data_IF_393573012393
#
_entry.id   IF_393573012393
#
_cell.length_a   1.000
_cell.length_b   1.000
_cell.length_c   1.000
_cell.angle_alpha   90.00
_cell.angle_beta   90.00
_cell.angle_gamma   90.00
#
_symmetry.space_group_name_H-M   'P 1'
#
loop_
_entity.id
_entity.type
_entity.pdbx_description
1 polymer ?
#
# COMPACT_ATOMS: atom_id res chain seq x y z
N UNK A 1 28.98 24.52 19.80
CA UNK A 1 29.14 22.93 20.16
C UNK A 1 27.93 22.51 18.74
N UNK A 2 28.86 22.44 17.77
CA UNK A 2 28.03 21.33 16.44
C UNK A 2 27.22 20.21 17.34
N UNK A 3 26.17 19.77 17.42
CA UNK A 3 25.97 18.54 17.46
C UNK A 3 26.37 17.33 16.16
N UNK A 4 26.76 16.21 17.19
CA UNK A 4 27.16 15.18 16.00
C UNK A 4 26.37 14.83 15.77
N UNK A 5 26.17 14.58 14.39
CA UNK A 5 25.68 13.36 13.51
C UNK A 5 25.82 11.85 14.02
N UNK A 6 24.54 11.27 14.81
CA UNK A 6 24.80 9.89 15.49
C UNK A 6 25.61 9.22 14.32
N UNK A 7 26.59 8.50 14.26
CA UNK A 7 27.43 7.78 13.59
C UNK A 7 26.82 6.97 12.82
N UNK A 8 26.69 7.15 11.30
CA UNK A 8 25.99 6.39 10.63
C UNK A 8 25.20 4.84 10.62
N UNK A 9 26.57 3.90 11.54
CA UNK A 9 26.13 2.78 12.01
C UNK A 9 24.83 2.48 12.94
N UNK A 10 25.09 3.43 13.78
CA UNK A 10 24.27 3.66 14.85
C UNK A 10 22.89 3.97 14.51
N UNK A 11 22.56 4.59 13.10
CA UNK A 11 21.46 4.35 12.29
C UNK A 11 20.45 3.81 11.58
N UNK A 12 21.93 2.99 10.96
CA UNK A 12 21.63 1.90 10.54
C UNK A 12 20.77 0.66 11.54
N UNK A 13 21.69 0.34 12.35
CA UNK A 13 21.14 -0.96 13.54
C UNK A 13 20.06 -0.28 13.83
N UNK A 14 19.80 0.77 14.33
CA UNK A 14 18.55 1.40 15.36
C UNK A 14 17.25 1.38 13.96
N UNK A 15 17.41 1.59 12.75
CA UNK A 15 16.64 1.30 11.96
C UNK A 15 16.25 -0.04 11.24
N UNK A 16 17.22 -1.16 11.43
CA UNK A 16 17.44 -2.68 11.46
C UNK A 16 16.50 -3.10 12.31
N UNK A 17 16.93 -2.88 13.64
CA UNK A 17 15.84 -3.00 14.98
C UNK A 17 14.18 -2.68 14.65
N UNK A 18 14.18 -1.38 14.04
CA UNK A 18 12.63 -0.44 13.84
C UNK A 18 11.59 -1.78 13.05
N UNK A 19 12.46 -2.23 11.90
CA UNK A 19 11.66 -2.71 11.25
C UNK A 19 11.59 -4.53 11.06
N UNK A 20 12.51 -5.13 12.53
CA UNK A 20 12.52 -6.80 12.82
C UNK A 20 13.17 -6.87 11.29
N UNK A 21 14.35 -6.45 10.81
CA UNK A 21 14.86 -7.02 9.69
C UNK A 21 16.66 -7.17 10.12
N UNK A 22 16.98 -8.56 9.97
CA UNK A 22 18.27 -8.54 10.50
C UNK A 22 19.48 -7.84 9.96
N UNK A 23 19.68 -8.14 8.90
CA UNK A 23 19.97 -7.50 7.53
C UNK A 23 19.65 -7.14 6.18
N UNK A 24 20.25 -6.04 5.78
CA UNK A 24 19.60 -5.44 4.10
C UNK A 24 20.09 -6.70 3.25
N UNK A 25 18.73 -6.83 2.29
CA UNK A 25 19.48 -7.77 1.22
C UNK A 25 20.16 -7.54 0.03
N UNK A 26 20.64 -8.12 -1.27
CA UNK A 26 21.56 -7.78 -1.89
C UNK A 26 21.26 -6.59 -2.68
N UNK A 27 20.12 -6.84 -3.30
CA UNK A 27 19.25 -5.29 -3.73
C UNK A 27 19.70 -3.96 -2.83
N UNK A 28 18.68 -4.04 -1.85
CA UNK A 28 19.59 -2.95 -1.08
C UNK A 28 20.28 -2.53 -0.72
N UNK A 29 21.48 -4.08 -0.33
CA UNK A 29 22.90 -3.27 -0.17
C UNK A 29 23.36 -2.65 -1.78
N UNK A 30 22.90 -2.58 -2.79
CA UNK A 30 23.83 -2.31 -3.88
C UNK A 30 22.96 -0.91 -4.41
N UNK A 31 21.76 -0.58 -4.22
CA UNK A 31 20.92 0.22 -4.16
C UNK A 31 21.73 1.58 -3.65
N UNK A 32 21.67 0.89 -2.26
CA UNK A 32 22.46 2.00 -0.95
C UNK A 32 23.70 2.29 -1.32
N UNK A 33 24.27 1.61 -1.98
CA UNK A 33 26.17 1.97 -2.10
C UNK A 33 25.89 3.02 -3.28
N UNK A 34 25.17 2.60 -4.59
CA UNK A 34 25.07 3.58 -5.47
C UNK A 34 24.30 4.91 -5.27
N UNK A 35 23.20 4.79 -4.19
CA UNK A 35 22.89 5.96 -4.29
C UNK A 35 23.97 7.18 -3.31
N UNK A 36 24.51 6.49 -2.37
CA UNK A 36 25.42 7.10 -1.70
C UNK A 36 26.70 7.88 -2.30
N UNK A 37 26.90 7.30 -4.03
CA UNK A 37 28.22 7.35 -4.11
C UNK A 37 27.58 8.72 -5.42
N UNK A 38 26.37 8.72 -5.90
CA UNK A 38 26.01 10.06 -6.06
C UNK A 38 25.37 9.24 -7.39
N UNK A 39 25.27 8.40 -7.46
CA UNK A 39 25.13 8.30 -8.93
C UNK A 39 23.35 8.35 -9.36
N UNK A 40 22.93 8.47 -10.55
CA UNK A 40 22.00 7.77 -10.86
C UNK A 40 21.18 6.93 -11.19
N UNK A 41 20.39 5.97 -10.60
CA UNK A 41 20.03 4.58 -10.08
C UNK A 41 18.36 4.51 -10.59
N UNK A 42 18.85 3.55 -11.15
CA UNK A 42 17.90 2.00 -12.19
C UNK A 42 17.65 1.18 -11.34
N UNK A 43 16.36 0.67 -10.14
CA UNK A 43 16.36 -0.21 -9.58
C UNK A 43 15.29 -0.97 -10.32
N UNK A 44 15.57 -2.28 -11.00
CA UNK A 44 14.36 -3.00 -11.68
C UNK A 44 14.05 -4.68 -10.14
N UNK A 45 12.91 -4.62 -9.98
CA UNK A 45 12.52 -5.37 -8.87
C UNK A 45 11.80 -5.76 -8.54
N UNK A 46 10.83 -7.06 -8.40
CA UNK A 46 9.37 -7.49 -8.54
C UNK A 46 8.52 -6.89 -7.50
N UNK A 47 7.77 -6.36 -7.31
CA UNK A 47 6.88 -5.61 -6.10
C UNK A 47 6.98 -6.70 -4.67
N UNK A 48 7.41 -6.36 -3.50
CA UNK A 48 7.54 -6.95 -2.14
C UNK A 48 9.25 -7.24 -2.40
N UNK A 49 10.24 -6.63 -2.83
CA UNK A 49 11.75 -7.03 -2.54
C UNK A 49 12.34 -6.03 -1.77
N UNK A 50 10.81 -5.09 -1.12
CA UNK A 50 11.65 -3.88 -0.58
C UNK A 50 12.48 -2.58 -0.88
N UNK A 51 12.28 -2.69 -2.52
CA UNK A 51 12.63 -1.20 -3.00
C UNK A 51 12.20 -0.31 -2.04
N UNK A 52 11.33 0.01 -1.91
CA UNK A 52 11.14 1.36 -0.68
C UNK A 52 12.58 1.96 0.58
N UNK A 53 12.49 0.82 0.96
CA UNK A 53 13.36 0.94 1.66
C UNK A 53 15.37 1.21 1.22
N UNK A 54 15.40 0.71 0.15
CA UNK A 54 16.28 0.75 -0.70
C UNK A 54 16.66 1.87 -1.43
N UNK A 55 15.69 3.08 -1.79
CA UNK A 55 15.73 4.35 -1.43
C UNK A 55 15.56 5.14 -0.54
N UNK A 56 14.52 4.77 0.24
CA UNK A 56 14.48 5.77 1.24
C UNK A 56 15.83 5.89 2.46
N UNK A 57 16.12 4.73 2.52
CA UNK A 57 17.44 4.89 3.61
C UNK A 57 18.90 5.64 3.09
N UNK A 58 19.21 5.49 2.33
CA UNK A 58 20.24 6.50 1.60
C UNK A 58 20.02 7.92 1.56
N UNK A 59 18.53 8.36 1.57
CA UNK A 59 17.91 9.59 0.87
C UNK A 59 17.89 10.21 2.01
N UNK A 60 17.43 9.45 3.15
CA UNK A 60 17.45 10.04 4.32
C UNK A 60 18.50 10.64 5.64
N UNK A 61 19.77 9.46 5.33
CA UNK A 61 20.93 9.72 5.87
C UNK A 61 21.40 10.61 5.14
N UNK A 62 21.58 11.49 3.66
CA UNK A 62 21.85 12.47 2.78
C UNK A 62 21.32 13.88 3.52
N UNK A 63 19.94 13.74 4.49
CA UNK A 63 19.26 14.80 4.29
C UNK A 63 20.13 16.17 5.22
N UNK A 64 20.32 17.16 5.37
CA UNK A 64 20.44 18.43 6.16
C UNK A 64 19.38 18.39 7.41
N UNK A 65 20.04 18.79 8.78
CA UNK A 65 19.40 19.21 9.00
C UNK A 65 19.04 20.61 9.62
N UNK A 66 20.26 21.29 9.14
CA UNK A 66 20.57 22.60 8.99
C UNK A 66 19.83 22.99 7.64
N UNK A 67 18.97 22.48 6.93
CA UNK A 67 17.86 22.66 5.94
C UNK A 67 17.07 23.02 6.37
N UNK A 68 15.70 23.85 6.16
CA UNK A 68 14.47 23.66 6.62
C UNK A 68 13.60 23.84 5.33
N UNK A 69 13.60 23.46 4.08
CA UNK A 69 12.94 23.19 3.45
C UNK A 69 13.32 21.89 2.58
N UNK A 70 12.30 21.76 1.55
CA UNK A 70 12.40 20.36 0.92
C UNK A 70 13.36 20.00 0.46
N UNK A 71 14.44 18.84 0.52
CA UNK A 71 15.36 18.30 -0.17
C UNK A 71 15.16 17.32 -0.90
N UNK A 72 14.10 16.19 -0.39
CA UNK A 72 13.98 15.05 -1.69
C UNK A 72 12.51 14.98 -2.00
N UNK A 73 12.30 14.22 -2.92
CA UNK A 73 10.74 14.40 -3.96
C UNK A 73 10.69 12.87 -4.42
N UNK A 74 9.42 12.17 -3.55
CA UNK A 74 9.23 11.25 -4.55
C UNK A 74 7.99 10.85 -5.13
N UNK A 75 7.80 10.85 -6.46
CA UNK A 75 6.71 10.93 -7.42
C UNK A 75 6.34 9.18 -7.11
N UNK A 76 4.99 9.07 -7.21
CA UNK A 76 4.41 8.02 -6.65
C UNK A 76 3.28 7.83 -7.49
N UNK A 77 2.49 6.15 -8.06
CA UNK A 77 1.14 6.06 -9.10
C UNK A 77 0.06 6.93 -8.50
N UNK A 78 -0.02 6.31 -6.94
CA UNK A 78 -1.10 6.04 -5.90
C UNK A 78 -0.93 7.02 -4.85
N UNK A 79 -2.48 7.01 -4.61
CA UNK A 79 -2.81 7.94 -3.19
C UNK A 79 -1.56 6.91 -1.93
N UNK A 80 -2.23 5.56 -2.24
CA UNK A 80 -1.96 4.30 -1.15
C UNK A 80 -0.27 4.47 -0.90
N UNK A 81 0.56 4.57 -2.36
CA UNK A 81 1.85 3.94 -2.47
C UNK A 81 2.41 5.44 -1.66
N UNK A 82 1.64 6.47 -1.57
CA UNK A 82 2.10 7.77 -1.06
C UNK A 82 2.02 7.68 0.16
N UNK A 83 1.21 7.23 1.11
CA UNK A 83 0.87 7.07 2.24
C UNK A 83 1.47 5.51 2.50
N UNK A 84 2.10 4.97 1.79
CA UNK A 84 2.55 3.86 2.42
C UNK A 84 4.20 4.76 2.87
N UNK A 85 4.68 4.54 1.81
CA UNK A 85 5.88 5.12 1.78
C UNK A 85 6.20 6.47 2.96
N UNK A 86 5.22 7.26 3.37
CA UNK A 86 5.31 8.35 4.21
C UNK A 86 5.33 7.31 5.85
N UNK A 87 4.53 6.48 5.83
CA UNK A 87 4.30 5.43 7.34
C UNK A 87 5.97 5.02 7.22
N UNK A 88 6.43 4.33 6.17
CA UNK A 88 7.83 3.65 5.87
C UNK A 88 8.71 4.67 6.68
N UNK A 89 8.60 5.92 6.39
CA UNK A 89 9.72 7.05 6.42
C UNK A 89 9.69 7.57 7.68
N UNK A 90 8.60 7.57 8.08
CA UNK A 90 8.28 7.95 9.29
C UNK A 90 8.47 6.61 10.62
N UNK A 91 8.23 5.93 10.29
CA UNK A 91 9.08 4.19 10.67
C UNK A 91 9.88 4.43 11.11
N UNK A 92 11.13 4.56 10.32
CA UNK A 92 12.32 4.85 10.78
C UNK A 92 12.81 5.95 11.49
N UNK A 93 12.12 6.72 11.88
CA UNK A 93 12.30 7.89 13.02
C UNK A 93 13.23 8.83 13.02
N UNK A 94 13.52 9.54 11.97
CA UNK A 94 15.16 9.76 11.67
C UNK A 94 14.81 11.67 11.75
N UNK A 95 13.94 12.05 12.65
CA UNK A 95 13.69 12.95 13.19
C UNK A 95 13.37 13.97 12.17
N UNK A 96 13.13 14.01 10.86
CA UNK A 96 12.70 14.64 9.52
C UNK A 96 11.02 14.67 9.71
N UNK A 97 11.19 16.25 9.54
CA UNK A 97 9.56 15.92 8.81
C UNK A 97 9.57 15.58 7.64
N UNK A 98 8.66 14.51 7.15
CA UNK A 98 8.13 13.65 6.05
C UNK A 98 6.94 14.13 6.06
N UNK A 99 5.97 14.23 5.16
CA UNK A 99 5.05 14.63 4.56
C UNK A 99 4.69 14.19 2.97
N UNK A 100 3.39 13.42 3.04
CA UNK A 100 2.79 12.91 1.64
C UNK A 100 1.59 13.98 1.22
N UNK A 101 1.32 14.06 -0.01
CA UNK A 101 0.24 14.82 -0.78
C UNK A 101 0.03 14.05 -1.94
N UNK A 102 -1.66 13.94 -2.30
CA UNK A 102 -2.34 13.47 -3.13
C UNK A 102 -3.33 14.08 -3.06
N UNK A 103 -4.20 13.78 -4.32
CA UNK A 103 -5.15 13.87 -4.73
C UNK A 103 -6.75 13.38 -4.05
N UNK A 104 -7.78 14.25 -3.96
CA UNK A 104 -8.93 13.65 -2.89
C UNK A 104 -8.93 14.33 -1.47
N UNK A 105 -7.89 14.83 -1.11
CA UNK A 105 -8.06 15.62 0.23
C UNK A 105 -7.87 17.54 -0.43
N UNK A 106 -8.36 17.96 0.70
CA UNK A 106 -8.71 19.32 0.65
C UNK A 106 -6.94 20.15 0.60
N UNK A 107 -7.43 21.11 -0.48
CA UNK A 107 -6.21 21.86 -0.62
C UNK A 107 -5.18 22.58 0.93
N UNK A 108 -6.79 23.09 1.77
CA UNK A 108 -6.32 23.84 2.78
C UNK A 108 -5.61 22.71 3.91
N UNK A 109 -5.40 21.18 4.49
CA UNK A 109 -4.99 20.12 4.89
C UNK A 109 -3.64 20.27 4.16
N UNK A 110 -3.40 20.25 2.81
CA UNK A 110 -2.22 20.45 2.15
C UNK A 110 -1.39 21.84 2.58
N UNK A 111 -2.24 22.37 2.35
CA UNK A 111 -1.45 23.97 3.09
C UNK A 111 -0.56 24.22 4.32
N UNK A 112 -1.51 23.63 5.26
CA UNK A 112 -1.11 23.76 6.31
C UNK A 112 -0.40 22.80 7.28
N UNK A 113 -0.09 21.66 5.93
CA UNK A 113 0.74 20.74 5.98
C UNK A 113 2.10 20.88 6.06
N UNK A 114 2.23 21.67 4.80
CA UNK A 114 3.11 22.57 4.58
C UNK A 114 3.78 23.56 4.82
N UNK A 115 3.00 24.55 5.56
CA UNK A 115 2.78 25.89 6.55
C UNK A 115 4.65 25.67 6.92
N UNK A 116 4.78 24.43 7.64
CA UNK A 116 6.47 24.01 8.07
C UNK A 116 7.18 23.31 6.80
N UNK A 117 8.33 23.47 5.90
CA UNK A 117 8.54 22.65 5.17
C UNK A 117 9.14 21.63 5.50
N UNK A 118 9.00 19.93 4.93
CA UNK A 118 9.10 18.75 5.25
C UNK A 118 10.54 18.40 3.97
N UNK A 119 11.40 17.43 5.10
CA UNK A 119 12.38 17.51 4.26
C UNK A 119 12.58 16.70 3.10
N UNK A 120 11.41 15.60 3.37
CA UNK A 120 11.05 14.85 2.07
C UNK A 120 9.64 14.99 1.64
N UNK A 121 9.30 15.40 0.79
CA UNK A 121 8.11 15.14 0.07
C UNK A 121 7.28 13.93 -0.70
N UNK A 122 6.43 13.36 -0.32
CA UNK A 122 6.44 12.77 -0.99
C UNK A 122 4.44 12.62 -1.62
N UNK A 123 4.46 12.36 -3.24
CA UNK A 123 3.24 12.23 -3.46
C UNK A 123 3.10 12.17 -5.06
N UNK A 124 1.33 12.17 -5.35
CA UNK A 124 1.34 11.80 -6.97
C UNK A 124 1.55 12.96 -8.05
N UNK A 125 1.49 12.88 -8.80
CA UNK A 125 2.65 13.67 -9.85
C UNK A 125 1.49 14.85 -10.12
N UNK A 126 0.01 14.81 -10.10
CA UNK A 126 -0.68 15.26 -10.59
C UNK A 126 -1.04 16.62 -9.34
N UNK A 127 -1.08 16.04 -8.00
CA UNK A 127 -0.92 16.92 -6.75
C UNK A 127 0.38 17.54 -6.62
N UNK A 128 1.45 16.78 -6.83
CA UNK A 128 2.31 17.92 -6.97
C UNK A 128 2.64 18.95 -7.79
N UNK A 129 2.30 18.85 -8.96
CA UNK A 129 2.16 19.95 -9.87
C UNK A 129 1.74 20.96 -9.48
N UNK A 130 -0.08 20.70 -8.79
CA UNK A 130 -0.73 21.84 -8.57
C UNK A 130 -0.03 22.04 -7.32
N UNK A 131 0.45 21.80 -6.51
CA UNK A 131 1.36 22.08 -5.40
C UNK A 131 2.51 23.32 -5.48
N UNK A 132 3.04 22.94 -6.57
CA UNK A 132 4.10 23.69 -7.35
C UNK A 132 3.43 24.70 -8.03
N UNK A 133 2.54 24.59 -8.79
CA UNK A 133 1.82 25.92 -9.62
C UNK A 133 1.27 27.23 -8.36
N UNK A 134 0.99 26.51 -7.49
CA UNK A 134 -0.03 27.59 -6.23
C UNK A 134 0.76 28.15 -5.38
N UNK A 135 1.84 26.96 -4.83
CA UNK A 135 2.61 27.24 -3.16
C UNK A 135 3.71 27.46 -3.62
N UNK A 136 4.12 28.97 -2.63
CA UNK A 136 5.55 29.06 -3.33
C UNK A 136 6.31 28.52 -1.95
N UNK A 137 6.89 27.34 -2.83
CA UNK A 137 7.87 26.14 -2.17
C UNK A 137 9.31 26.48 -2.94
N UNK A 138 10.48 26.45 -1.87
CA UNK A 138 11.71 27.04 -2.93
C UNK A 138 12.47 25.22 -3.60
N UNK A 139 12.05 25.54 -4.78
CA UNK A 139 12.59 24.13 -5.58
C UNK A 139 13.88 24.05 -5.38
N UNK A 140 14.47 25.11 -5.47
CA UNK A 140 16.00 24.61 -5.39
C UNK A 140 16.89 23.97 -4.93
N UNK A 141 16.24 23.83 -3.69
CA UNK A 141 17.00 22.67 -2.88
C UNK A 141 16.23 21.31 -3.32
N UNK A 142 15.72 21.36 -3.68
CA UNK A 142 15.17 19.69 -4.28
C UNK A 142 16.21 19.40 -4.79
N UNK A 143 17.19 18.79 -4.25
CA UNK A 143 18.64 17.74 -4.79
C UNK A 143 18.04 16.08 -5.52
N UNK A 144 17.20 15.98 -4.44
CA UNK A 144 17.03 14.67 -4.86
C UNK A 144 15.29 14.06 -5.33
N UNK A 145 15.21 13.57 -6.33
CA UNK A 145 13.93 13.02 -7.09
C UNK A 145 13.94 11.44 -7.37
N UNK A 146 12.86 10.72 -6.96
CA UNK A 146 12.75 9.51 -6.71
C UNK A 146 11.36 9.14 -7.72
N UNK A 147 11.63 8.46 -8.49
CA UNK A 147 10.08 7.88 -9.58
C UNK A 147 9.98 6.18 -8.60
N UNK A 148 9.34 6.25 -8.08
CA UNK A 148 8.52 4.41 -7.37
C UNK A 148 7.58 4.53 -8.44
N UNK A 149 7.91 2.70 -8.60
CA UNK A 149 6.66 2.02 -9.99
C UNK A 149 6.51 3.44 -11.02
N UNK A 150 8.01 3.41 -11.58
CA UNK A 150 7.67 4.59 -12.61
C UNK A 150 6.97 3.64 -13.74
N UNK A 151 7.12 2.54 -14.19
CA UNK A 151 6.52 1.70 -14.99
C UNK A 151 4.39 2.02 -14.73
N UNK A 152 4.16 2.26 -13.65
CA UNK A 152 2.39 2.80 -13.08
C UNK A 152 2.19 3.92 -13.59
N UNK A 153 3.39 4.42 -13.46
CA UNK A 153 3.22 6.10 -13.41
C UNK A 153 2.95 6.16 -14.84
N UNK A 154 3.70 5.85 -16.21
CA UNK A 154 3.40 5.84 -17.61
C UNK A 154 1.93 5.15 -17.45
N UNK A 155 1.51 3.85 -17.04
CA UNK A 155 0.21 3.31 -17.52
C UNK A 155 -0.86 4.61 -17.46
N UNK A 156 -0.57 4.92 -16.15
CA UNK A 156 -2.22 5.96 -15.71
C UNK A 156 -2.37 7.25 -16.20
N UNK A 157 -0.57 7.40 -16.92
CA UNK A 157 -0.84 8.53 -17.57
C UNK A 157 -0.22 9.83 -17.42
N UNK A 158 0.61 9.73 -16.03
CA UNK A 158 0.73 11.07 -15.51
C UNK A 158 2.41 11.70 -15.85
N UNK A 159 2.56 11.44 -17.37
CA UNK A 159 3.63 11.92 -18.41
C UNK A 159 4.00 13.29 -18.27
N UNK A 160 2.80 13.70 -18.44
CA UNK A 160 2.95 15.32 -18.79
C UNK A 160 3.03 15.77 -16.96
N UNK A 161 1.97 15.76 -16.13
CA UNK A 161 2.76 16.32 -15.07
C UNK A 161 3.83 16.05 -14.21
N UNK A 162 4.96 14.62 -14.49
CA UNK A 162 5.85 14.20 -14.32
C UNK A 162 6.77 15.18 -15.15
N UNK A 163 6.91 15.80 -16.59
CA UNK A 163 8.01 16.42 -17.30
C UNK A 163 7.66 17.91 -17.14
N UNK A 164 6.01 18.52 -16.01
CA UNK A 164 5.79 19.73 -15.48
C UNK A 164 7.06 19.43 -14.32
N UNK A 165 7.12 18.34 -13.74
CA UNK A 165 7.74 18.75 -12.33
C UNK A 165 9.32 18.71 -12.48
N UNK A 166 9.61 17.95 -13.52
CA UNK A 166 10.80 17.67 -13.91
C UNK A 166 11.60 19.19 -14.29
N UNK A 167 11.08 19.86 -15.04
CA UNK A 167 11.31 20.94 -15.56
C UNK A 167 11.12 22.41 -14.75
N UNK A 168 10.18 22.14 -13.47
CA UNK A 168 10.36 23.11 -12.56
C UNK A 168 11.52 23.37 -11.47
N UNK A 169 11.96 21.64 -10.92
CA UNK A 169 12.75 21.46 -10.35
C UNK A 169 14.73 22.80 -11.11
N UNK A 170 14.73 22.52 -11.97
CA UNK A 170 15.83 23.05 -12.25
C UNK A 170 16.38 21.55 -12.38
N UNK A 171 17.74 22.31 -11.56
CA UNK A 171 18.97 20.95 -11.33
C UNK A 171 19.01 20.14 -10.09
N UNK A 172 18.73 18.86 -10.73
CA UNK A 172 18.56 17.65 -9.79
C UNK A 172 19.67 16.82 -10.05
N UNK A 173 20.28 16.61 -8.84
CA UNK A 173 21.46 16.34 -8.89
C UNK A 173 21.59 14.96 -8.77
N UNK A 174 20.53 14.17 -8.59
CA UNK A 174 20.51 12.68 -8.13
C UNK A 174 19.07 12.25 -8.57
N UNK A 175 18.87 11.24 -9.36
CA UNK A 175 17.24 10.35 -9.70
C UNK A 175 17.69 9.08 -9.46
N UNK A 176 16.58 8.56 -8.96
CA UNK A 176 16.57 7.32 -8.25
C UNK A 176 14.90 6.65 -8.71
N UNK A 177 15.20 5.78 -10.09
CA UNK A 177 14.04 5.16 -10.85
C UNK A 177 13.76 3.88 -10.31
N UNK A 178 12.68 3.51 -9.56
CA UNK A 178 11.90 1.90 -9.74
C UNK A 178 11.02 1.77 -10.17
N UNK A 179 11.32 -0.15 -10.56
CA UNK A 179 10.04 -0.04 -11.32
C UNK A 179 10.10 -1.80 -11.42
N UNK A 180 9.11 -2.28 -11.95
CA UNK A 180 8.60 -3.54 -11.75
C UNK A 180 9.11 -4.33 -12.79
N UNK A 181 9.47 -3.78 -13.75
CA UNK A 181 9.43 -4.30 -15.39
C UNK A 181 10.38 -3.46 -16.04
N UNK A 182 11.47 -4.18 -17.10
CA UNK A 182 12.38 -3.40 -18.19
C UNK A 182 11.95 -3.02 -19.01
N UNK A 183 10.53 -3.87 -19.41
CA UNK A 183 9.69 -3.05 -20.43
C UNK A 183 9.27 -1.55 -21.24
N UNK A 184 9.50 -0.87 -20.08
CA UNK A 184 9.25 0.75 -20.40
C UNK A 184 10.59 1.72 -20.83
N UNK A 185 10.67 2.15 -21.69
CA UNK A 185 11.70 3.15 -21.84
C UNK A 185 11.49 4.45 -21.21
N UNK A 186 12.59 4.64 -20.52
CA UNK A 186 12.75 5.93 -19.90
C UNK A 186 12.70 7.39 -20.57
N UNK A 187 11.47 7.83 -20.30
CA UNK A 187 11.35 9.26 -21.20
C UNK A 187 12.65 10.77 -21.16
N UNK A 188 12.93 10.88 -21.94
CA UNK A 188 13.67 12.02 -21.92
C UNK A 188 13.82 12.89 -21.17
N UNK A 189 12.54 13.12 -20.99
CA UNK A 189 12.03 14.40 -20.19
C UNK A 189 12.44 14.02 -18.97
N UNK A 190 13.01 13.37 -18.05
CA UNK A 190 13.61 12.91 -17.07
C UNK A 190 15.10 13.18 -16.97
N UNK A 191 15.71 13.33 -17.76
CA UNK A 191 17.21 13.43 -17.56
C UNK A 191 17.87 12.67 -17.06
N UNK A 192 17.43 11.51 -17.33
CA UNK A 192 18.57 10.21 -16.58
C UNK A 192 19.18 9.83 -17.46
N UNK A 193 20.71 10.37 -17.95
CA UNK A 193 21.33 9.71 -18.76
C UNK A 193 22.05 8.38 -18.22
N UNK A 194 21.89 7.30 -19.06
CA UNK A 194 22.91 6.00 -18.38
C UNK A 194 22.59 5.61 -17.22
N UNK A 195 21.71 5.30 -16.25
CA UNK A 195 21.72 5.21 -15.22
C UNK A 195 22.34 3.99 -14.95
N UNK A 196 23.04 3.70 -13.20
CA UNK A 196 23.60 2.88 -13.41
C UNK A 196 22.27 2.07 -13.09
N UNK A 197 22.10 0.71 -13.36
CA UNK A 197 20.75 -0.38 -13.49
C UNK A 197 21.46 -1.25 -12.57
N UNK A 198 20.28 -1.66 -11.41
CA UNK A 198 20.67 -2.58 -10.70
C UNK A 198 19.02 -4.00 -10.81
N UNK A 199 19.58 -4.62 -11.64
CA UNK A 199 18.43 -5.84 -11.99
C UNK A 199 18.48 -6.76 -10.96
N UNK A 200 17.04 -6.83 -10.41
CA UNK A 200 16.69 -7.97 -9.67
C UNK A 200 15.16 -8.59 -10.18
N UNK A 201 15.33 -8.61 -11.57
CA UNK A 201 13.64 -9.35 -11.93
C UNK A 201 13.70 -10.19 -12.26
N UNK A 202 14.91 -11.16 -12.07
CA UNK A 202 14.22 -12.37 -12.07
C UNK A 202 14.73 -13.22 -10.61
N UNK A 203 15.89 -13.13 -9.43
CA UNK A 203 16.54 -13.00 -8.36
C UNK A 203 15.04 -14.08 -7.51
N UNK A 204 13.67 -13.38 -7.67
CA UNK A 204 12.45 -13.48 -6.42
C UNK A 204 11.21 -13.63 -7.37
N UNK A 205 10.88 -14.87 -8.01
CA UNK A 205 9.63 -15.14 -8.31
C UNK A 205 9.25 -15.71 -7.37
N UNK A 206 8.53 -15.26 -6.69
CA UNK A 206 7.39 -16.14 -5.56
C UNK A 206 7.12 -17.33 -6.10
N UNK A 207 6.89 -18.42 -5.79
CA UNK A 207 6.17 -19.85 -6.04
C UNK A 207 4.81 -19.26 -6.16
N UNK A 208 3.98 -18.88 -6.79
CA UNK A 208 2.83 -18.65 -7.07
C UNK A 208 2.29 -20.04 -7.77
N UNK A 209 1.46 -20.76 -6.85
CA UNK A 209 0.72 -21.50 -7.50
C UNK A 209 -0.74 -21.07 -8.65
N UNK A 210 -0.74 -20.84 -9.38
CA UNK A 210 -1.54 -20.34 -10.34
C UNK A 210 -2.68 -21.98 -10.37
N UNK A 211 -4.06 -21.76 -10.32
CA UNK A 211 -4.88 -22.73 -10.17
C UNK A 211 -5.67 -22.04 -11.10
N UNK A 212 -6.70 -23.21 -12.11
CA UNK A 212 -7.70 -22.79 -12.57
C UNK A 212 -8.68 -23.28 -12.35
N UNK A 213 -10.17 -22.57 -12.68
CA UNK A 213 -11.09 -23.17 -12.03
C UNK A 213 -12.46 -22.85 -13.22
N UNK A 214 -12.70 -23.74 -13.97
CA UNK A 214 -13.76 -23.80 -14.83
C UNK A 214 -15.18 -23.86 -14.36
N UNK A 215 -15.13 -22.57 -15.51
CA UNK A 215 -16.96 -22.17 -14.77
C UNK A 215 -17.77 -22.77 -16.11
N UNK A 216 -19.32 -23.24 -15.80
CA UNK A 216 -20.05 -23.59 -16.57
C UNK A 216 -20.82 -22.38 -17.19
N UNK A 217 -20.52 -22.25 -18.74
CA UNK A 217 -21.25 -21.20 -19.44
C UNK A 217 -22.45 -20.55 -18.67
N UNK A 218 -22.64 -19.23 -18.34
CA UNK A 218 -23.34 -18.27 -17.43
C UNK A 218 -23.81 -18.53 -16.17
N UNK A 219 -22.27 -19.71 -15.39
CA UNK A 219 -22.34 -19.73 -14.37
C UNK A 219 -21.57 -19.37 -13.25
N UNK A 220 -20.92 -18.15 -13.53
CA UNK A 220 -19.33 -17.63 -13.17
C UNK A 220 -19.64 -17.09 -11.97
N UNK A 221 -20.68 -16.36 -11.33
CA UNK A 221 -21.12 -15.70 -10.24
C UNK A 221 -20.96 -16.86 -9.23
N UNK A 222 -21.98 -17.72 -9.30
CA UNK A 222 -21.75 -18.95 -8.72
C UNK A 222 -20.89 -19.85 -8.44
N UNK A 223 -20.02 -20.05 -9.39
CA UNK A 223 -18.33 -20.48 -9.34
C UNK A 223 -17.55 -19.70 -8.35
N UNK A 224 -17.71 -18.61 -8.49
CA UNK A 224 -16.94 -17.53 -7.40
C UNK A 224 -17.60 -17.45 -6.09
N UNK A 225 -18.76 -17.54 -6.07
CA UNK A 225 -18.85 -17.93 -4.43
C UNK A 225 -18.83 -19.25 -3.92
N UNK A 226 -19.04 -20.54 -4.56
CA UNK A 226 -18.40 -21.51 -4.44
C UNK A 226 -16.97 -21.41 -3.81
N UNK A 227 -16.20 -20.70 -5.26
CA UNK A 227 -14.83 -20.46 -4.67
C UNK A 227 -14.28 -19.88 -3.34
N UNK A 228 -15.36 -18.44 -2.96
CA UNK A 228 -14.89 -18.02 -2.08
C UNK A 228 -15.34 -18.76 -0.42
N UNK A 229 -16.52 -19.41 -0.47
CA UNK A 229 -16.67 -20.11 0.49
C UNK A 229 -15.77 -21.39 0.79
N UNK A 230 -15.35 -22.45 -0.10
CA UNK A 230 -14.08 -22.76 0.32
C UNK A 230 -12.75 -22.49 0.69
N UNK A 231 -12.44 -20.56 0.45
CA UNK A 231 -11.19 -20.12 0.81
C UNK A 231 -12.06 -18.95 1.84
N UNK A 232 -13.30 -19.33 2.78
CA UNK A 232 -13.39 -18.57 3.36
C UNK A 232 -12.51 -18.54 4.75
N UNK A 233 -12.24 -17.48 5.79
CA UNK A 233 -11.74 -17.46 6.96
C UNK A 233 -10.07 -17.09 6.36
N UNK A 234 -9.84 -16.63 5.05
CA UNK A 234 -8.80 -16.65 4.78
C UNK A 234 -8.71 -14.96 3.90
N UNK A 235 -7.76 -14.29 4.15
CA UNK A 235 -7.54 -13.00 3.49
C UNK A 235 -7.55 -12.75 1.90
N UNK A 236 -8.02 -12.11 1.32
CA UNK A 236 -8.08 -12.27 -0.43
C UNK A 236 -9.06 -11.45 -1.07
N UNK A 237 -7.90 -11.64 -2.45
CA UNK A 237 -8.74 -10.17 -3.46
C UNK A 237 -9.34 -10.84 -4.47
N UNK A 238 -10.49 -10.37 -5.25
CA UNK A 238 -11.20 -10.43 -6.17
C UNK A 238 -10.87 -9.48 -7.33
N UNK A 239 -10.50 -10.06 -8.29
CA UNK A 239 -9.68 -8.70 -9.50
C UNK A 239 -10.90 -8.96 -10.57
N UNK A 240 -11.30 -8.02 -10.49
CA UNK A 240 -12.03 -7.20 -11.93
C UNK A 240 -11.87 -6.36 -12.53
N UNK A 241 -12.17 -6.55 -14.25
CA UNK A 241 -11.25 -5.28 -15.03
C UNK A 241 -11.93 -3.92 -14.97
N UNK A 242 -13.44 -3.98 -14.92
CA UNK A 242 -14.11 -3.26 -15.12
C UNK A 242 -14.73 -2.36 -13.21
N UNK A 243 -15.62 -1.11 -12.99
CA UNK A 243 -16.80 -1.07 -12.40
C UNK A 243 -17.96 -1.28 -12.43
N UNK A 244 -18.29 -1.85 -13.25
CA UNK A 244 -19.91 -2.45 -13.49
C UNK A 244 -19.09 -3.39 -13.14
N UNK A 245 -18.39 -4.90 -13.35
CA UNK A 245 -18.37 -5.97 -13.08
C UNK A 245 -17.86 -5.78 -11.79
N UNK A 246 -17.13 -5.56 -10.96
CA UNK A 246 -17.11 -5.21 -9.76
C UNK A 246 -18.59 -4.82 -9.16
N UNK A 247 -19.31 -4.11 -9.39
CA UNK A 247 -20.90 -3.99 -8.78
C UNK A 247 -21.50 -5.26 -9.09
N UNK A 248 -21.91 -5.65 -10.36
CA UNK A 248 -22.38 -6.83 -10.39
C UNK A 248 -21.93 -7.90 -9.64
N UNK A 249 -20.47 -8.38 -9.13
CA UNK A 249 -20.26 -9.12 -8.27
C UNK A 249 -20.35 -8.94 -6.95
N UNK A 250 -20.60 -7.36 -6.71
CA UNK A 250 -20.76 -6.63 -5.11
C UNK A 250 -22.19 -7.15 -4.57
N UNK A 251 -22.99 -6.64 -5.54
CA UNK A 251 -24.55 -6.74 -5.60
C UNK A 251 -25.01 -8.37 -5.19
N UNK A 252 -23.95 -9.46 -5.91
CA UNK A 252 -24.45 -10.54 -6.02
C UNK A 252 -23.88 -11.58 -4.74
N UNK A 253 -22.78 -11.07 -4.46
CA UNK A 253 -21.78 -11.03 -2.95
C UNK A 253 -22.73 -10.93 -2.01
N UNK A 254 -23.46 -9.61 -1.66
CA UNK A 254 -24.07 -9.45 -0.90
C UNK A 254 -25.47 -9.98 -0.86
N UNK A 255 -25.93 -10.11 -2.10
CA UNK A 255 -27.21 -10.91 -1.86
C UNK A 255 -27.45 -12.21 -1.12
N UNK A 256 -25.83 -12.41 -1.53
CA UNK A 256 -25.50 -13.74 -0.45
C UNK A 256 -25.06 -13.89 0.66
N UNK A 257 -24.99 -12.49 1.60
CA UNK A 257 -24.76 -12.42 3.00
C UNK A 257 -23.09 -12.65 3.02
N UNK A 258 -22.26 -12.75 2.04
CA UNK A 258 -20.75 -12.55 2.12
C UNK A 258 -20.44 -11.50 2.32
N UNK A 259 -19.64 -11.05 3.83
CA UNK A 259 -19.05 -9.50 3.61
C UNK A 259 -17.81 -9.09 3.08
N UNK A 260 -17.82 -8.42 2.32
CA UNK A 260 -16.91 -7.89 1.75
C UNK A 260 -16.17 -6.60 1.56
N UNK A 261 -15.45 -5.84 1.12
CA UNK A 261 -15.08 -4.53 0.76
C UNK A 261 -14.91 -4.28 -0.64
N UNK A 262 -15.62 -3.22 -0.84
CA UNK A 262 -14.85 -2.76 -2.47
C UNK A 262 -13.88 -1.56 -2.27
N UNK A 263 -12.86 -1.86 -3.55
CA UNK A 263 -12.04 -1.04 -3.79
C UNK A 263 -11.58 -0.75 -5.46
N UNK A 264 -12.36 0.26 -6.10
CA UNK A 264 -12.28 0.88 -7.39
C UNK A 264 -12.12 2.26 -7.47
N UNK A 265 -11.42 2.85 -8.62
CA UNK A 265 -11.51 3.92 -8.99
C UNK A 265 -12.60 5.03 -8.82
N UNK A 266 -12.57 6.29 -8.30
CA UNK A 266 -13.61 7.05 -7.85
C UNK A 266 -14.50 6.69 -6.45
N UNK A 267 -14.31 5.78 -5.84
CA UNK A 267 -14.28 6.39 -4.70
C UNK A 267 -13.75 7.24 -3.87
N UNK A 268 -14.34 7.35 -2.77
CA UNK A 268 -13.74 8.93 -2.00
C UNK A 268 -12.83 8.52 -0.99
N UNK A 269 -12.11 9.26 -0.96
CA UNK A 269 -10.35 8.78 -0.21
C UNK A 269 -11.14 8.18 1.46
N UNK A 270 -12.11 8.98 1.97
CA UNK A 270 -12.54 8.02 3.33
C UNK A 270 -12.81 6.97 3.21
N UNK A 271 -13.64 6.50 2.11
CA UNK A 271 -14.70 5.02 1.94
C UNK A 271 -13.19 4.09 1.45
N UNK A 272 -12.18 4.87 0.76
CA UNK A 272 -10.98 4.14 0.49
C UNK A 272 -10.22 3.38 1.75
N UNK A 273 -10.05 4.67 2.66
CA UNK A 273 -9.02 4.66 4.03
C UNK A 273 -10.10 3.25 4.77
N UNK A 274 -11.38 3.48 4.55
CA UNK A 274 -12.39 2.82 5.74
C UNK A 274 -11.94 1.28 4.80
N UNK A 275 -12.16 0.86 3.59
CA UNK A 275 -12.22 -0.53 3.18
C UNK A 275 -10.82 -1.29 3.33
N UNK A 276 -9.75 -0.41 3.13
CA UNK A 276 -8.30 -1.06 3.70
C UNK A 276 -8.02 -1.19 5.12
N UNK A 277 -9.00 -0.28 5.74
CA UNK A 277 -8.60 -0.76 7.29
C UNK A 277 -8.80 -1.67 7.67
N UNK A 278 -10.57 -1.85 7.17
CA UNK A 278 -11.08 -2.75 7.34
C UNK A 278 -10.24 -4.31 6.86
N UNK A 279 -10.16 -4.28 6.07
CA UNK A 279 -9.39 -5.25 5.60
C UNK A 279 -7.79 -5.32 6.11
N UNK A 280 -7.07 -4.99 6.40
CA UNK A 280 -5.78 -4.91 7.23
C UNK A 280 -6.40 -5.10 8.32
N UNK A 281 -6.77 -4.62 9.42
CA UNK A 281 -7.76 -5.08 10.56
C UNK A 281 -8.26 -6.66 10.74
N UNK A 282 -8.07 -7.06 9.41
CA UNK A 282 -9.00 -8.75 9.22
C UNK A 282 -10.74 -8.30 9.60
N UNK A 283 -11.54 -7.41 10.09
CA UNK A 283 -12.89 -7.42 10.13
C UNK A 283 -13.24 -7.53 8.91
N UNK A 284 -12.72 -7.07 7.96
CA UNK A 284 -13.23 -7.97 6.52
C UNK A 284 -12.24 -8.48 6.01
N UNK A 285 -12.66 -9.96 5.31
CA UNK A 285 -11.14 -10.77 4.30
C UNK A 285 -11.24 -10.51 3.24
N UNK A 286 -12.38 -10.07 2.13
CA UNK A 286 -12.47 -9.99 0.84
C UNK A 286 -12.57 -8.92 0.53
N UNK A 287 -11.34 -8.47 -0.45
CA UNK A 287 -11.64 -7.30 -0.97
C UNK A 287 -12.04 -7.22 -2.48
N UNK A 288 -12.95 -6.68 -3.03
CA UNK A 288 -12.96 -6.60 -4.61
C UNK A 288 -12.25 -5.39 -4.95
N UNK A 289 -11.49 -5.51 -5.96
CA UNK A 289 -10.84 -4.59 -6.49
C UNK A 289 -10.61 -4.65 -8.01
N UNK A 290 -10.52 -3.59 -8.85
CA UNK A 290 -9.93 -3.17 -9.75
C UNK A 290 -8.81 -3.16 -10.09
N UNK A 291 -7.74 -2.64 -11.01
CA UNK A 291 -6.43 -3.31 -11.68
C UNK A 291 -6.03 -1.46 -11.36
N UNK A 292 -6.32 -0.88 -10.96
CA UNK A 292 -6.37 0.71 -11.65
C UNK A 292 -5.98 0.79 -9.07
N UNK A 293 -7.02 0.73 -8.78
CA UNK A 293 -7.25 0.59 -7.27
C UNK A 293 -6.31 -0.08 -6.63
N UNK A 294 -6.10 -0.89 -7.39
CA UNK A 294 -5.26 -2.19 -6.34
C UNK A 294 -3.40 -2.09 -6.51
N UNK A 295 -2.87 -1.04 -7.52
CA UNK A 295 -1.58 -0.71 -7.18
C UNK A 295 -1.88 0.29 -6.02
N UNK A 296 -0.18 -0.33 -5.59
CA UNK A 296 0.39 0.28 -4.47
C UNK A 296 -0.20 -0.15 -2.81
N UNK A 297 -0.95 -1.14 -3.33
CA UNK A 297 -1.83 -1.44 -2.16
C UNK A 297 -0.97 -2.15 -0.66
N UNK A 298 -0.44 -1.28 0.15
CA UNK A 298 -0.11 -1.88 1.28
C UNK A 298 -0.82 -3.14 1.88
N UNK A 299 -1.53 -4.19 1.70
CA UNK A 299 -2.33 -5.07 2.34
C UNK A 299 -1.49 -5.94 3.17
N UNK A 300 -1.95 -6.56 4.01
CA UNK A 300 -1.13 -7.76 5.06
C UNK A 300 -0.73 -8.99 4.38
N UNK A 301 -0.45 -9.77 4.17
CA UNK A 301 -0.17 -11.34 3.30
C UNK A 301 -1.60 -11.32 2.93
N UNK A 302 -1.74 -11.30 2.12
CA UNK A 302 -2.97 -12.25 1.21
C UNK A 302 -1.90 -13.54 0.82
N UNK A 303 -3.89 -14.59 1.05
CA UNK A 303 -3.85 -15.74 0.93
C UNK A 303 -4.02 -16.43 -0.50
N UNK A 304 -4.84 -15.64 -0.54
CA UNK A 304 -5.24 -15.59 -2.35
C UNK A 304 -6.07 -14.88 -3.56
N UNK A 305 -5.93 -15.03 -4.49
CA UNK A 305 -6.18 -13.93 -5.49
C UNK A 305 -7.11 -14.84 -6.34
N UNK A 306 -8.17 -14.50 -6.35
CA UNK A 306 -9.33 -14.80 -7.47
C UNK A 306 -9.30 -13.29 -8.89
N UNK A 307 -8.99 -14.13 -10.00
CA UNK A 307 -9.09 -13.94 -11.04
C UNK A 307 -10.54 -13.68 -12.07
N UNK A 308 -11.49 -13.58 -11.46
CA UNK A 308 -12.80 -12.88 -11.28
C UNK A 308 -12.74 -12.52 -13.56
N UNK A 309 -12.31 -11.64 -13.84
CA UNK A 309 -12.07 -11.49 -14.77
C UNK A 309 -10.52 -10.87 -15.24
N UNK A 310 -9.67 -11.87 -16.23
CA UNK A 310 -8.10 -11.55 -16.89
C UNK A 310 -7.84 -10.27 -16.95
N UNK A 311 -6.68 -10.04 -16.64
CA UNK A 311 -5.84 -8.60 -17.41
C UNK A 311 -5.78 -9.09 -18.54
N UNK A 312 -5.64 -8.37 -19.61
CA UNK A 312 -5.26 -8.15 -21.08
C UNK A 312 -3.58 -8.01 -21.07
N UNK A 313 -2.92 -8.10 -20.23
CA UNK A 313 -1.37 -8.36 -20.42
C UNK A 313 -0.95 -9.34 -19.74
N UNK A 314 0.39 -10.20 -19.77
CA UNK A 314 0.98 -10.40 -18.83
C UNK A 314 1.44 -9.80 -17.40
N UNK A 315 2.22 -8.57 -17.94
CA UNK A 315 2.94 -7.42 -16.70
C UNK A 315 1.52 -7.39 -15.78
N UNK A 316 0.08 -6.89 -16.00
CA UNK A 316 -0.80 -6.95 -14.93
C UNK A 316 -1.16 -8.16 -14.25
N UNK A 317 -0.99 -8.90 -14.97
CA UNK A 317 -1.32 -10.63 -14.15
C UNK A 317 -0.21 -10.49 -12.97
N UNK A 318 1.14 -10.45 -13.12
CA UNK A 318 2.37 -10.09 -12.40
C UNK A 318 1.81 -9.54 -11.32
N UNK A 319 1.33 -8.17 -11.18
CA UNK A 319 1.13 -7.15 -10.64
C UNK A 319 0.04 -7.41 -9.80
N UNK A 320 -0.92 -7.94 -10.12
CA UNK A 320 -2.09 -8.78 -9.21
C UNK A 320 -1.59 -9.43 -8.42
N UNK A 321 -0.76 -10.21 -8.97
CA UNK A 321 -0.76 -11.61 -8.24
C UNK A 321 0.41 -11.20 -7.04
N UNK A 322 1.45 -10.02 -7.08
CA UNK A 322 2.83 -9.40 -6.61
C UNK A 322 1.89 -9.09 -5.21
N UNK A 323 0.71 -9.10 -5.08
CA UNK A 323 0.02 -8.57 -3.15
C UNK A 323 -0.39 -10.23 -3.12
N UNK A 324 -0.19 -11.48 -3.58
CA UNK A 324 -0.23 -13.10 -2.57
C UNK A 324 1.31 -12.77 -2.51
N UNK A 325 1.97 -14.23 -1.70
CA UNK A 325 3.38 -14.78 -2.02
C UNK A 325 4.18 -13.77 -1.55
N UNK A 326 4.17 -12.86 -0.83
CA UNK A 326 5.31 -11.79 -0.45
C UNK A 326 6.39 -13.02 0.15
N UNK A 327 7.85 -12.46 0.46
CA UNK A 327 8.55 -12.73 1.34
C UNK A 327 8.50 -14.32 1.89
N UNK A 328 8.75 -15.33 1.23
CA UNK A 328 8.61 -16.56 1.49
C UNK A 328 6.72 -17.15 2.29
N UNK A 329 5.81 -16.59 1.69
CA UNK A 329 4.70 -16.81 2.16
C UNK A 329 4.19 -17.92 0.87
N UNK A 330 3.48 -18.84 1.27
CA UNK A 330 2.43 -19.29 0.45
C UNK A 330 1.20 -19.14 0.21
N UNK A 331 0.81 -18.66 -1.18
CA UNK A 331 -0.28 -18.61 -1.79
C UNK A 331 -0.58 -18.90 -2.86
N UNK A 332 -1.77 -18.59 -3.29
CA UNK A 332 -2.55 -19.27 -4.83
C UNK A 332 -3.27 -17.84 -5.27
N UNK A 333 -2.90 -17.89 -7.10
CA UNK A 333 -3.89 -17.53 -7.81
C UNK A 333 -5.40 -18.21 -8.57
N UNK A 334 -6.15 -17.82 -7.74
CA UNK A 334 -7.56 -18.74 -8.68
C UNK A 334 -8.11 -17.62 -9.98
N UNK A 335 -8.30 -18.98 -11.58
CA UNK A 335 -8.28 -17.91 -12.18
C UNK A 335 -9.18 -18.59 -12.84
N UNK A 336 -10.54 -18.42 -13.01
CA UNK A 336 -12.09 -18.70 -13.27
C UNK A 336 -11.99 -18.09 -14.62
N UNK A 337 -12.15 -19.43 -15.15
CA UNK A 337 -13.00 -18.91 -16.74
C UNK A 337 -14.03 -19.88 -16.99
N UNK A 338 -14.45 -19.25 -18.38
CA UNK A 338 -15.51 -20.33 -18.84
C UNK A 338 -14.61 -21.64 -19.43
N UNK A 339 -15.80 -22.81 -19.40
CA UNK A 339 -15.24 -23.87 -19.82
C UNK A 339 -15.28 -23.71 -21.67
N UNK A 340 -14.75 -24.59 -21.93
CA UNK A 340 -14.27 -24.72 -23.37
C UNK A 340 -14.07 -23.46 -24.41
N UNK A 341 -13.77 -22.21 -22.96
CA UNK A 341 -12.95 -20.65 -23.52
C UNK A 341 -10.93 -21.34 -23.74
N UNK A 342 -10.43 -20.96 -24.50
CA UNK A 342 -9.11 -20.46 -24.85
C UNK A 342 -8.68 -19.23 -23.68
N UNK A 343 -7.66 -19.79 -22.69
CA UNK A 343 -6.90 -19.06 -21.71
C UNK A 343 -5.89 -18.78 -22.29
N UNK A 344 -5.56 -17.64 -22.03
CA UNK A 344 -4.30 -16.50 -22.69
C UNK A 344 -2.75 -17.45 -22.92
N UNK A 345 -2.15 -17.16 -23.57
CA UNK A 345 -0.82 -18.07 -23.78
C UNK A 345 0.14 -17.71 -22.19
N UNK A 346 0.34 -16.32 -21.75
CA UNK A 346 0.87 -15.78 -20.33
C UNK A 346 -0.14 -16.66 -19.17
N UNK A 347 -1.10 -17.44 -19.25
CA UNK A 347 -1.43 -17.87 -18.50
C UNK A 347 -1.18 -19.28 -18.32
N UNK A 348 -1.05 -20.06 -19.89
CA UNK A 348 -0.80 -21.20 -20.29
C UNK A 348 0.69 -21.67 -19.62
N UNK A 349 1.77 -20.39 -20.03
CA UNK A 349 2.96 -20.06 -19.15
C UNK A 349 3.45 -20.97 -18.10
N UNK A 350 2.26 -20.40 -16.83
CA UNK A 350 2.38 -20.88 -15.87
C UNK A 350 2.16 -22.16 -15.18
N UNK A 351 1.89 -22.82 -16.16
CA UNK A 351 1.70 -24.30 -16.14
C UNK A 351 0.86 -24.59 -14.94
N UNK A 352 -0.89 -24.09 -15.07
CA UNK A 352 -1.65 -23.98 -13.77
C UNK A 352 -2.14 -25.02 -13.75
N UNK A 353 -2.65 -25.37 -12.41
CA UNK A 353 -2.87 -26.95 -12.17
C UNK A 353 -4.73 -26.30 -11.83
N UNK A 354 -5.27 -27.57 -12.76
CA UNK A 354 -6.74 -27.54 -12.07
C UNK A 354 -7.15 -27.94 -10.89
N UNK A 355 -7.97 -27.04 -10.52
CA UNK A 355 -8.88 -27.34 -9.40
C UNK A 355 -10.10 -27.45 -9.61
N UNK A 356 -10.10 -28.69 -9.11
CA UNK A 356 -12.44 -28.86 -8.42
C UNK A 356 -13.00 -28.00 -7.39
N UNK A 357 -14.22 -27.48 -7.85
CA UNK A 357 -14.44 -26.59 -6.59
C UNK A 357 -15.11 -28.08 -5.24
N UNK A 358 -14.46 -29.32 -5.64
CA UNK A 358 -14.93 -30.36 -4.81
C UNK A 358 -14.10 -30.68 -3.94
N UNK A 359 -12.58 -30.55 -4.50
CA UNK A 359 -11.40 -30.37 -3.89
C UNK A 359 -11.20 -29.43 -2.71
N UNK A 360 -11.56 -28.08 -3.18
CA UNK A 360 -11.48 -26.64 -2.49
C UNK A 360 -11.81 -26.94 -1.26
N UNK A 361 -13.07 -27.69 -1.45
CA UNK A 361 -13.93 -27.65 -0.01
C UNK A 361 -13.79 -28.70 1.00
N UNK A 362 -13.12 -29.89 0.65
CA UNK A 362 -12.64 -30.36 1.73
C UNK A 362 -11.63 -30.05 2.43
N UNK A 363 -10.61 -29.00 2.14
CA UNK A 363 -10.19 -28.32 3.28
C UNK A 363 -10.98 -27.52 4.34
N UNK A 364 -11.15 -27.97 5.39
CA UNK A 364 -11.83 -27.99 6.47
C UNK A 364 -10.97 -26.63 7.09
N UNK A 365 -12.08 -25.40 6.79
CA UNK A 365 -11.66 -23.74 7.14
C UNK A 365 -12.40 -23.52 8.54
N UNK A 366 -11.89 -23.25 9.76
CA UNK A 366 -12.52 -22.89 10.78
C UNK A 366 -13.05 -21.41 10.65
N UNK A 367 -14.48 -21.30 11.33
CA UNK A 367 -15.19 -20.23 11.33
C UNK A 367 -14.13 -19.56 11.96
N UNK A 368 -13.95 -18.33 11.78
CA UNK A 368 -12.82 -17.45 12.29
C UNK A 368 -13.81 -15.91 13.15
N UNK A 369 -13.33 -16.08 14.65
CA UNK A 369 -14.60 -15.23 14.85
C UNK A 369 -14.50 -13.70 14.58
N UNK A 370 -15.33 -13.23 14.98
CA UNK A 370 -15.99 -12.09 14.19
C UNK A 370 -15.25 -10.70 14.71
N UNK A 371 -14.67 -10.00 13.50
CA UNK A 371 -14.27 -8.34 14.17
C UNK A 371 -15.63 -7.65 14.11
N UNK A 372 -15.43 -6.72 14.57
CA UNK A 372 -15.76 -5.26 13.70
C UNK A 372 -15.25 -3.92 14.29
N UNK A 373 -15.02 -3.49 12.99
CA UNK A 373 -13.91 -1.38 13.25
C UNK A 373 -14.62 -1.13 14.09
N UNK A 374 -13.90 -0.39 14.80
CA UNK A 374 -14.32 1.05 15.54
C UNK A 374 -13.96 2.11 14.99
N UNK A 375 -14.01 3.57 15.24
CA UNK A 375 -13.55 4.37 14.30
C UNK A 375 -13.68 5.53 15.69
N UNK A 376 -12.44 6.08 16.01
CA UNK A 376 -12.02 7.54 16.88
C UNK A 376 -12.09 8.70 16.14
N UNK A 377 -12.47 9.53 16.77
CA UNK A 377 -12.09 11.02 16.26
C UNK A 377 -10.70 11.67 17.07
N UNK A 378 -10.18 10.71 17.14
CA UNK A 378 -8.72 11.81 17.87
C UNK A 378 -7.48 10.67 17.29
N UNK A 379 -6.51 11.68 17.01
CA UNK A 379 -5.46 10.78 16.72
C UNK A 379 -4.06 11.37 16.93
N UNK A 380 -2.79 11.09 15.93
CA UNK A 380 -1.44 11.46 16.20
C UNK A 380 -1.61 13.21 16.60
N UNK A 381 -1.82 13.92 15.65
CA UNK A 381 -1.87 15.62 16.01
C UNK A 381 -2.90 15.70 17.82
N UNK A 382 -3.31 14.92 18.14
CA UNK A 382 -4.29 15.41 19.09
C UNK A 382 -3.28 14.69 20.32
N UNK A 383 -1.70 14.27 20.05
CA UNK A 383 -0.68 13.72 20.97
C UNK A 383 -1.53 12.13 21.59
N UNK A 384 -2.18 11.19 21.12
CA UNK A 384 -2.66 10.39 21.00
C UNK A 384 -2.09 9.08 20.21
N UNK A 385 -1.03 8.32 20.99
CA UNK A 385 -0.26 6.80 20.70
C UNK A 385 -1.66 5.55 20.87
N UNK A 386 -1.03 5.08 20.29
CA UNK A 386 -1.87 3.24 19.83
C UNK A 386 -1.97 2.30 21.59
N UNK A 387 -0.79 3.04 22.33
CA UNK A 387 -0.43 2.95 24.12
C UNK A 387 -1.90 3.31 24.55
N UNK A 388 -2.36 5.02 24.33
CA UNK A 388 -3.48 5.34 24.83
C UNK A 388 -4.74 4.28 24.59
N UNK A 389 -4.72 4.67 22.89
CA UNK A 389 -5.89 3.61 22.73
C UNK A 389 -5.86 2.21 23.51
N UNK A 390 -4.92 1.24 23.37
CA UNK A 390 -5.66 0.02 24.04
C UNK A 390 -5.87 0.16 25.49
N UNK A 391 -4.87 1.49 26.20
CA UNK A 391 -5.14 1.96 27.42
C UNK A 391 -6.52 2.28 27.66
N UNK A 392 -7.20 2.78 27.22
CA UNK A 392 -8.44 3.10 27.46
C UNK A 392 -9.81 1.60 26.94
N UNK A 393 -9.39 1.12 26.06
CA UNK A 393 -10.02 -0.31 25.69
C UNK A 393 -10.37 -1.04 26.54
N UNK A 394 -8.63 -1.29 27.34
CA UNK A 394 -8.93 -2.02 28.50
C UNK A 394 -9.45 -1.69 29.97
N UNK A 395 -9.61 -0.69 30.05
CA UNK A 395 -9.75 0.02 31.19
C UNK A 395 -11.31 0.50 31.19
N UNK A 396 -11.48 1.34 30.62
CA UNK A 396 -13.26 1.68 29.96
C UNK A 396 -14.12 1.04 29.36
N UNK A 397 -13.53 0.23 27.99
CA UNK A 397 -13.80 -0.59 27.61
C UNK A 397 -14.59 -2.05 28.23
N UNK A 398 -13.63 -2.30 29.61
CA UNK A 398 -13.21 -3.74 29.87
C UNK A 398 -12.94 -4.61 29.00
N UNK A 399 -12.18 -4.42 27.80
CA UNK A 399 -11.96 -5.64 27.21
C UNK A 399 -10.37 -6.82 27.72
N UNK A 400 -10.66 -7.80 27.10
CA UNK A 400 -9.47 -8.19 27.54
C UNK A 400 -8.49 -8.34 26.46
N UNK A 401 -6.85 -9.21 26.21
CA UNK A 401 -6.10 -8.87 25.73
C UNK A 401 -6.31 -9.63 24.02
N UNK A 402 -7.30 -10.72 24.18
CA UNK A 402 -7.72 -11.19 23.13
C UNK A 402 -9.36 -10.71 22.78
N UNK A 403 -9.87 -9.97 23.41
CA UNK A 403 -10.93 -8.55 22.78
C UNK A 403 -10.28 -7.73 21.97
N UNK A 404 -8.82 -6.98 22.23
CA UNK A 404 -8.45 -6.43 21.20
C UNK A 404 -7.58 -6.30 20.31
N UNK A 405 -8.24 -6.13 18.93
CA UNK A 405 -7.29 -6.57 17.57
C UNK A 405 -6.16 -4.90 17.53
N UNK A 406 -6.27 -5.56 16.06
CA UNK A 406 -5.18 -4.09 15.27
C UNK A 406 -5.65 -2.30 15.59
N UNK A 407 -4.83 -2.05 15.73
CA UNK A 407 -4.29 -0.80 16.25
C UNK A 407 -4.67 0.04 14.87
N UNK A 408 -5.12 1.18 14.14
CA UNK A 408 -4.52 1.63 13.42
C UNK A 408 -4.93 3.39 13.53
N UNK A 409 -3.90 3.93 13.88
CA UNK A 409 -3.70 5.36 14.52
C UNK A 409 -2.91 6.58 13.27
N UNK A 410 -3.97 7.09 12.79
CA UNK A 410 -3.65 7.90 11.75
C UNK A 410 -3.60 9.56 12.15
N UNK A 411 -3.61 10.13 11.60
CA UNK A 411 -3.13 11.42 11.45
C UNK A 411 -3.92 12.43 12.63
N UNK A 412 -5.71 12.51 11.93
CA UNK A 412 -6.68 12.71 12.80
C UNK A 412 -7.13 12.28 13.53
N UNK A 413 -7.20 10.55 13.17
CA UNK A 413 -8.36 9.81 14.13
C UNK A 413 -7.72 8.66 13.99
N UNK A 414 -8.55 7.44 14.79
CA UNK A 414 -7.89 5.88 14.51
C UNK A 414 -8.83 4.93 14.68
N UNK A 415 -8.53 3.68 14.29
CA UNK A 415 -9.45 2.89 13.87
C UNK A 415 -8.83 1.50 14.70
N UNK A 416 -9.86 0.71 15.52
CA UNK A 416 -9.29 0.19 16.35
C UNK A 416 -10.47 -1.16 15.88
N UNK A 417 -9.96 -2.66 15.84
CA UNK A 417 -10.59 -3.94 15.59
C UNK A 417 -10.86 -4.18 16.89
N UNK A 418 -12.25 -4.96 17.10
CA UNK A 418 -12.73 -5.87 17.87
C UNK A 418 -13.39 -6.60 18.16
N UNK A 419 -13.72 -7.67 19.25
CA UNK A 419 -14.41 -8.72 18.59
C UNK A 419 -16.34 -8.14 18.66
N UNK A 420 -16.69 -8.97 17.48
CA UNK A 420 -17.92 -8.34 16.86
C UNK A 420 -18.96 -8.31 18.17
N UNK A 421 -19.06 -9.46 18.64
CA UNK A 421 -19.98 -9.53 19.79
C UNK A 421 -20.02 -8.82 21.33
N UNK A 422 -18.49 -8.19 21.09
CA UNK A 422 -18.12 -7.17 22.54
C UNK A 422 -18.84 -5.15 21.73
N UNK A 423 -18.64 -5.04 20.63
CA UNK A 423 -18.47 -3.63 20.15
C UNK A 423 -19.87 -3.08 20.06
N UNK A 424 -20.97 -3.05 20.94
CA UNK A 424 -21.75 -2.61 21.09
C UNK A 424 -21.76 -2.07 22.23
N UNK A 425 -21.36 -2.85 23.63
CA UNK A 425 -21.03 -2.66 24.75
C UNK A 425 -19.70 -1.51 24.92
N UNK A 426 -18.56 -1.56 24.07
CA UNK A 426 -17.11 -1.20 24.18
C UNK A 426 -17.43 0.47 23.66
N UNK A 427 -18.58 0.64 22.42
CA UNK A 427 -18.60 1.86 22.33
C UNK A 427 -19.10 2.56 23.09
N UNK A 428 -20.11 2.30 24.09
CA UNK A 428 -21.41 2.68 24.82
C UNK A 428 -20.43 3.38 26.14
N UNK A 429 -19.24 2.06 26.78
CA UNK A 429 -18.41 2.49 27.43
C UNK A 429 -17.47 4.09 27.19
N UNK A 430 -16.76 3.52 26.13
CA UNK A 430 -15.32 4.58 25.69
C UNK A 430 -15.72 5.62 24.66
N UNK A 431 -17.48 5.45 24.17
CA UNK A 431 -17.72 6.85 23.86
C UNK A 431 -17.94 8.20 24.79
N UNK A 432 -17.65 9.56 23.96
CA UNK A 432 -17.16 10.66 24.74
C UNK A 432 -16.03 10.93 25.77
N UNK A 433 -15.56 9.54 25.82
CA UNK A 433 -14.47 9.67 26.84
C UNK A 433 -13.52 10.66 26.83
N UNK A 434 -12.32 11.65 27.79
CA UNK A 434 -11.57 11.93 27.42
C UNK A 434 -10.02 11.13 27.13
N UNK A 435 -9.33 11.12 26.16
CA UNK A 435 -8.13 10.60 26.03
C UNK A 435 -7.27 11.36 25.36
N UNK A 436 -6.55 11.51 26.45
CA UNK A 436 -5.42 13.04 26.78
C UNK A 436 -6.31 13.89 27.08
N UNK A 437 -5.75 15.36 26.05
CA UNK A 437 -6.70 16.54 26.38
C UNK A 437 -7.64 16.35 25.19
N UNK A 438 -8.17 15.49 24.59
CA UNK A 438 -9.37 15.55 23.52
C UNK A 438 -10.53 14.52 23.99
N UNK A 439 -11.54 15.23 23.65
CA UNK A 439 -13.03 13.88 24.20
C UNK A 439 -13.04 13.48 22.94
N UNK A 440 -13.14 12.01 22.71
CA UNK A 440 -13.15 11.47 21.95
C UNK A 440 -14.59 10.98 21.21
N UNK A 441 -15.00 10.52 19.93
CA UNK A 441 -16.26 9.72 19.78
C UNK A 441 -15.58 8.42 19.24
N UNK A 442 -16.56 7.77 19.56
CA UNK A 442 -16.05 6.15 19.04
C UNK A 442 -17.21 5.47 18.76
N UNK A 443 -16.92 5.18 17.44
CA UNK A 443 -18.51 4.82 16.57
C UNK A 443 -18.22 3.41 15.85
N UNK A 444 -19.17 3.04 15.42
CA UNK A 444 -18.96 1.67 14.66
C UNK A 444 -18.96 2.31 12.75
N UNK A 445 -17.79 1.42 12.79
CA UNK A 445 -17.32 1.46 11.31
C UNK A 445 -18.09 0.87 10.26
N UNK A 446 -18.93 1.12 9.63
CA UNK A 446 -20.15 -0.05 8.62
C UNK A 446 -19.34 0.06 7.61
#
# INVERSE_FOLDING_TARGET
MKAEQPKRKEVLKSFLEKFDISTLNPMQTEARKAIYAGNDVAVLSPTGSGKTLAFLLPIIERLDPNISEVQALVLVPSRELAMQIEQVARKLGSGFKINAVYGGRSGALDKADLKHRPALLIGTPGRIADRFRRDDIDLSRIKTLVLDEFDKSLEVGFEREMSEIVRSLGVVEQRVLTSATDAVAIPKFLGLNDPLTIDYLNQHRPQLTVKTIASPVGKRLETLRSTVDALKGQPGIIFCNFKESLHEVSDFLFDHAVEHECFYGGLEQIDRERALVKFRNGTCQLLLATDLAARGLDIPEIKFIIHFELPYHSNEFTHRNGRTARMNAEGAAYVLHTEGKRLPDFIKSTNPETESLQALRAAKIKDTEAWSTLYITGGRQDKISKGDIAGMFFKTGGLSKDELGIIELQQNCAFVAVKRTIAHRVIERTNNQRLKKKKVRVTLVR
#
